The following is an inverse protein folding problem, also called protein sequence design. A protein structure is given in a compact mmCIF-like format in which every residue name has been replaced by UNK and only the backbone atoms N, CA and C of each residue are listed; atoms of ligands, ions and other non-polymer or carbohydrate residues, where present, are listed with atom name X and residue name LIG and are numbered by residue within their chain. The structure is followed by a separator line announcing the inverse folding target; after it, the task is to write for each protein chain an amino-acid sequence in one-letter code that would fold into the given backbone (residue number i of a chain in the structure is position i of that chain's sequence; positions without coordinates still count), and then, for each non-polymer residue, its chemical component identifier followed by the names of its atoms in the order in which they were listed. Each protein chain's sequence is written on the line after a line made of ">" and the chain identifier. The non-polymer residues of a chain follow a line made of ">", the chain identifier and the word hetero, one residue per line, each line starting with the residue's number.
data_IF_567660329333
#
_entry.id   IF_567660329333
#
_cell.length_a   1.000
_cell.length_b   1.000
_cell.length_c   1.000
_cell.angle_alpha   90.00
_cell.angle_beta   90.00
_cell.angle_gamma   90.00
#
_symmetry.space_group_name_H-M   'P 1'
#
loop_
_entity.id
_entity.type
_entity.pdbx_description
1 polymer ?
#
# COMPACT_ATOMS: atom_id res chain seq x y z
N UNK A 1 10.70 4.21 3.89
CA UNK A 1 10.13 3.49 2.69
C UNK A 1 9.44 3.92 2.25
N UNK A 2 8.98 3.29 1.07
CA UNK A 2 7.93 4.05 -0.18
C UNK A 2 6.91 3.98 1.09
N UNK A 3 5.77 4.81 0.45
CA UNK A 3 4.70 4.79 1.11
C UNK A 3 3.25 4.43 0.44
N UNK A 4 2.62 3.54 0.66
CA UNK A 4 1.46 2.77 -0.31
C UNK A 4 0.07 3.60 -0.18
N UNK A 5 -0.02 4.26 0.75
CA UNK A 5 -1.29 5.70 0.75
C UNK A 5 -0.89 6.85 0.13
N UNK A 6 0.63 7.20 -0.48
CA UNK A 6 0.61 8.65 -0.99
C UNK A 6 1.10 7.74 -2.32
N UNK A 7 1.11 6.46 -2.65
CA UNK A 7 1.04 5.84 -3.92
C UNK A 7 2.29 5.87 -4.52
N UNK A 8 3.47 5.76 -3.90
CA UNK A 8 5.45 6.21 -3.91
C UNK A 8 5.62 5.55 -4.95
N UNK A 9 6.53 5.80 -5.87
CA UNK A 9 7.52 4.97 -6.62
C UNK A 9 8.07 3.66 -5.93
N UNK A 10 8.08 2.36 -6.12
CA UNK A 10 8.50 1.26 -5.50
C UNK A 10 9.92 0.46 -6.37
N UNK A 11 10.44 1.25 -5.68
CA UNK A 11 12.30 1.00 -6.43
C UNK A 11 12.44 -0.53 -6.46
N UNK A 12 13.27 -1.36 -7.06
CA UNK A 12 13.70 -2.79 -6.59
C UNK A 12 14.86 -2.47 -5.26
N UNK A 13 15.19 -3.70 -4.88
CA UNK A 13 15.99 -3.64 -4.14
C UNK A 13 17.44 -2.98 -4.52
N UNK A 14 18.36 -2.22 -4.43
CA UNK A 14 19.64 -1.74 -4.63
C UNK A 14 19.42 -0.99 -5.82
N UNK A 15 18.47 -0.74 -6.60
CA UNK A 15 17.56 0.28 -7.41
C UNK A 15 17.58 1.17 -7.35
N UNK A 16 17.30 2.41 -6.08
CA UNK A 16 17.05 3.03 -5.81
C UNK A 16 17.57 4.36 -6.74
N UNK A 17 16.90 4.81 -7.39
CA UNK A 17 17.58 6.56 -7.80
C UNK A 17 18.08 7.06 -6.54
N UNK A 18 19.31 8.08 -6.77
CA UNK A 18 19.96 8.63 -6.32
C UNK A 18 18.57 10.17 -5.44
N UNK A 19 18.43 10.64 -6.10
CA UNK A 19 17.16 11.57 -5.97
C UNK A 19 15.88 10.96 -5.21
N UNK A 20 15.87 9.40 -4.92
CA UNK A 20 14.70 9.26 -4.44
C UNK A 20 14.57 9.51 -2.61
N UNK A 21 12.96 10.22 -2.89
CA UNK A 21 12.69 10.42 -1.21
C UNK A 21 11.32 10.07 -1.25
N UNK A 22 10.92 9.23 -0.38
CA UNK A 22 9.76 8.30 0.18
C UNK A 22 8.64 9.69 0.50
N UNK A 23 7.42 9.59 0.56
CA UNK A 23 6.27 10.73 0.77
C UNK A 23 6.01 10.49 1.89
N UNK A 24 6.03 9.57 3.26
CA UNK A 24 5.92 9.09 4.39
C UNK A 24 7.01 8.40 4.89
N UNK A 25 6.98 8.39 6.32
CA UNK A 25 7.66 8.23 7.37
C UNK A 25 7.60 7.44 7.93
N UNK A 26 8.06 6.44 8.95
CA UNK A 26 7.99 5.66 10.00
C UNK A 26 8.78 6.43 11.27
N UNK A 27 7.18 6.58 11.68
CA UNK A 27 7.61 7.37 13.44
C UNK A 27 8.37 6.52 14.38
N UNK A 28 7.36 5.45 14.54
CA UNK A 28 8.23 4.53 15.96
C UNK A 28 7.88 2.82 15.29
N UNK A 29 7.89 1.91 16.41
CA UNK A 29 7.49 0.63 16.05
C UNK A 29 5.82 0.85 15.77
N UNK A 30 5.16 -0.13 14.68
CA UNK A 30 4.26 -0.03 14.83
C UNK A 30 3.38 1.11 14.29
N UNK A 31 3.91 2.25 13.70
CA UNK A 31 3.30 3.43 13.56
C UNK A 31 4.53 4.07 12.01
N UNK A 32 3.44 4.04 11.22
CA UNK A 32 3.73 4.93 9.73
C UNK A 32 3.27 6.09 9.61
N UNK A 33 3.76 7.13 8.87
CA UNK A 33 2.78 8.17 8.98
C UNK A 33 3.19 8.73 7.12
N UNK A 34 1.91 9.27 6.43
CA UNK A 34 1.85 9.15 5.19
C UNK A 34 2.11 10.77 5.12
N UNK A 35 2.32 11.12 3.23
CA UNK A 35 2.67 12.10 2.93
C UNK A 35 1.75 13.30 3.39
N UNK A 36 0.38 12.75 3.33
CA UNK A 36 -0.66 13.61 3.76
C UNK A 36 -1.36 13.73 5.26
N UNK A 37 0.16 13.17 6.04
CA UNK A 37 -0.47 13.12 7.77
C UNK A 37 -1.14 12.23 8.30
N UNK A 38 -1.92 11.00 7.12
CA UNK A 38 -2.55 10.43 7.96
C UNK A 38 -1.88 9.43 8.64
N UNK A 39 -2.28 7.99 9.57
CA UNK A 39 -1.21 7.17 10.51
C UNK A 39 -1.86 6.10 10.28
N UNK A 40 -0.83 5.02 10.02
CA UNK A 40 -1.04 3.74 9.69
C UNK A 40 -0.10 2.43 10.40
N UNK A 41 -0.59 1.50 10.66
CA UNK A 41 0.15 0.57 11.00
C UNK A 41 1.93 0.19 9.58
N UNK A 42 3.01 0.61 10.58
CA UNK A 42 4.02 0.03 9.91
C UNK A 42 3.69 -1.34 9.22
N UNK A 43 3.80 -2.34 9.76
CA UNK A 43 3.48 -3.48 8.83
C UNK A 43 2.65 -3.37 8.18
N UNK A 44 1.53 -2.85 8.27
CA UNK A 44 -0.10 -2.61 6.95
C UNK A 44 1.03 -2.21 5.76
N UNK A 45 1.70 -1.03 6.33
CA UNK A 45 2.12 -0.48 5.06
C UNK A 45 3.33 -0.76 4.05
N UNK A 46 4.25 -1.97 4.71
CA UNK A 46 4.97 -3.29 4.66
C UNK A 46 4.62 -4.02 3.57
N UNK A 47 3.10 -4.57 4.15
CA UNK A 47 2.59 -5.93 3.84
C UNK A 47 1.35 -5.33 2.32
N UNK A 48 1.27 -4.13 2.42
CA UNK A 48 0.22 -3.06 1.28
C UNK A 48 1.75 -3.21 0.01
N UNK A 49 3.22 -2.59 0.25
CA UNK A 49 4.04 -2.63 -0.64
C UNK A 49 4.30 -3.65 -1.63
N UNK A 50 4.70 -4.40 -0.50
CA UNK A 50 4.71 -6.44 -1.38
C UNK A 50 3.33 -6.68 -1.91
N UNK A 51 2.06 -6.73 -1.37
CA UNK A 51 1.11 -6.99 -2.46
C UNK A 51 1.37 -5.75 -4.13
N UNK A 52 1.53 -4.67 -3.72
CA UNK A 52 1.55 -3.77 -4.93
C UNK A 52 2.84 -3.92 -5.71
N UNK A 53 3.98 -5.14 -5.17
CA UNK A 53 4.72 -5.75 -6.06
C UNK A 53 4.25 -6.98 -7.24
N UNK A 54 3.33 -7.48 -6.09
CA UNK A 54 2.84 -8.95 -6.92
C UNK A 54 1.77 -8.56 -7.61
N UNK A 55 0.82 -7.46 -7.19
CA UNK A 55 -0.06 -6.82 -8.35
C UNK A 55 1.15 -6.46 -9.82
N UNK A 56 1.81 -5.72 -9.47
CA UNK A 56 2.32 -5.31 -10.75
C UNK A 56 3.22 -6.86 -11.50
N UNK A 57 3.47 -7.97 -10.84
CA UNK A 57 4.17 -8.93 -11.97
C UNK A 57 2.46 -9.45 -12.36
N UNK A 58 2.50 -9.54 -11.77
CA UNK A 58 0.36 -10.66 -12.07
C UNK A 58 0.32 -9.93 -12.69
N UNK A 59 0.15 -8.66 -13.06
CA UNK A 59 -1.01 -7.80 -13.92
C UNK A 59 -2.12 -7.51 -13.46
N UNK A 60 -2.37 -7.55 -12.54
CA UNK A 60 -4.30 -7.44 -11.74
C UNK A 60 -3.92 -6.65 -10.97
N UNK A 61 -5.49 -5.32 -10.95
CA UNK A 61 -5.54 -4.32 -11.18
C UNK A 61 -5.90 -4.60 -9.40
N UNK A 62 -5.24 -3.87 -8.02
CA UNK A 62 -5.78 -3.35 -7.17
C UNK A 62 -7.08 -2.05 -6.70
N UNK A 63 -7.44 -1.73 -7.58
CA UNK A 63 -8.52 -0.98 -7.73
C UNK A 63 -9.79 -1.10 -6.87
N UNK A 64 -10.17 -1.04 -5.97
CA UNK A 64 -10.82 -1.03 -4.84
C UNK A 64 -10.39 -1.98 -3.86
N UNK A 65 -9.25 -2.57 -3.87
CA UNK A 65 -8.91 -3.15 -2.50
C UNK A 65 -8.59 -2.22 -1.98
N UNK A 66 -8.03 -1.20 -1.95
CA UNK A 66 -7.28 0.05 -0.86
C UNK A 66 -8.67 0.49 -0.13
N UNK A 67 -10.05 0.24 -0.92
CA UNK A 67 -11.39 1.33 -0.54
C UNK A 67 -12.18 0.15 0.30
N UNK A 68 -11.64 -0.49 1.73
CA UNK A 68 -13.33 -0.69 2.04
C UNK A 68 -12.73 -1.18 3.65
N UNK A 69 -13.32 -1.36 4.27
CA UNK A 69 -13.39 -1.93 6.07
C UNK A 69 -13.17 -3.38 5.44
N UNK A 70 -11.97 -3.61 6.06
CA UNK A 70 -11.44 -5.14 5.96
C UNK A 70 -12.62 -5.64 7.11
N UNK A 71 -12.76 -5.04 8.26
CA UNK A 71 -13.50 -5.69 9.07
C UNK A 71 -14.93 -5.74 8.62
N UNK A 72 -15.54 -5.65 7.61
CA UNK A 72 -16.63 -6.25 6.98
C UNK A 72 -16.39 -6.80 5.79
N UNK A 73 -16.97 -7.96 5.75
CA UNK A 73 -17.02 -9.47 4.34
C UNK A 73 -17.70 -8.73 3.01
N UNK A 74 -16.80 -8.20 2.37
CA UNK A 74 -17.76 -7.43 1.15
C UNK A 74 -18.86 -8.71 0.71
N UNK A 75 -20.37 -8.24 0.48
CA UNK A 75 -21.26 -9.45 0.62
C UNK A 75 -21.68 -8.97 -1.07
N UNK A 76 -21.36 -10.41 -1.92
CA UNK A 76 -21.05 -10.84 -3.50
C UNK A 76 -22.21 -11.28 -3.50
N UNK A 77 -23.16 -11.06 -4.37
CA UNK A 77 -24.65 -11.45 -4.52
C UNK A 77 -24.09 -12.25 -6.06
N UNK A 78 -23.90 -13.92 -5.40
CA UNK A 78 -23.87 -14.75 -6.94
C UNK A 78 -24.93 -15.08 -8.06
N UNK A 79 -26.20 -14.05 -7.53
CA UNK A 79 -27.32 -14.09 -7.95
C UNK A 79 -28.06 -12.75 -8.11
N UNK A 80 -28.06 -12.39 -9.57
CA UNK A 80 -28.79 -11.35 -9.89
C UNK A 80 -28.70 -11.45 -11.73
N UNK A 81 -29.80 -11.61 -11.67
CA UNK A 81 -30.36 -12.03 -13.35
C UNK A 81 -30.60 -10.58 -13.86
#
# INVERSE_FOLDING_TARGET
>A
QASFLDDDFLPTYGGKPISWKPSGKRINRGLYRSGNGSSINADCNGAANILKKVAATLKFSLKGVSRGALTTPLRVYFWMA
#
